data_IF_358456434175
#
_entry.id   IF_358456434175
#
_cell.length_a   1.000
_cell.length_b   1.000
_cell.length_c   1.000
_cell.angle_alpha   90.00
_cell.angle_beta   90.00
_cell.angle_gamma   90.00
#
_symmetry.space_group_name_H-M   'P 1'
#
loop_
_entity.id
_entity.type
_entity.pdbx_description
1 polymer ?
#
# COMPACT_ATOMS: atom_id res chain seq x y z
N UNK A 1 25.28 30.13 -71.33
CA UNK A 1 24.00 31.05 -71.69
C UNK A 1 22.96 29.79 -70.50
N UNK A 2 22.48 31.22 -70.16
CA UNK A 2 21.89 31.15 -68.29
C UNK A 2 20.79 30.23 -68.38
N UNK A 3 20.52 29.25 -67.44
CA UNK A 3 18.91 28.48 -67.40
C UNK A 3 18.96 28.69 -66.09
N UNK A 4 18.05 29.38 -65.58
CA UNK A 4 17.81 29.82 -63.79
C UNK A 4 16.88 28.69 -63.58
N UNK A 5 16.81 27.89 -62.37
CA UNK A 5 16.49 27.13 -61.74
C UNK A 5 14.78 27.70 -60.96
N UNK A 6 13.91 26.59 -61.80
CA UNK A 6 12.77 27.11 -60.62
C UNK A 6 12.37 25.37 -59.66
N UNK A 7 13.12 25.72 -58.61
CA UNK A 7 12.36 24.82 -57.56
C UNK A 7 11.32 25.36 -56.84
N UNK A 8 10.29 24.68 -57.03
CA UNK A 8 8.98 24.55 -56.57
C UNK A 8 9.16 24.22 -55.39
N UNK A 9 8.97 24.75 -54.10
CA UNK A 9 8.62 24.50 -52.91
C UNK A 9 7.45 23.65 -52.77
N UNK A 10 7.95 22.71 -52.09
CA UNK A 10 6.62 21.16 -51.62
C UNK A 10 5.66 21.81 -50.47
N UNK A 11 4.43 21.74 -51.00
CA UNK A 11 3.62 22.48 -49.90
C UNK A 11 3.46 22.03 -48.40
N UNK A 12 3.03 22.86 -47.74
CA UNK A 12 2.86 22.44 -46.37
C UNK A 12 2.29 21.89 -46.06
N UNK A 13 1.25 21.42 -46.96
CA UNK A 13 -0.39 20.40 -46.56
C UNK A 13 0.03 18.86 -46.20
N UNK A 14 1.35 18.27 -46.51
CA UNK A 14 1.71 16.81 -46.17
C UNK A 14 2.42 16.95 -44.40
N UNK A 15 2.23 17.50 -43.82
CA UNK A 15 3.32 17.62 -42.56
C UNK A 15 2.13 17.91 -41.59
N UNK A 16 0.74 18.15 -41.81
CA UNK A 16 0.31 18.16 -40.44
C UNK A 16 -0.81 16.60 -40.49
N UNK A 17 -1.09 15.87 -41.63
CA UNK A 17 -1.79 14.60 -41.92
C UNK A 17 -1.18 13.64 -41.04
N UNK A 18 0.57 13.77 -40.74
CA UNK A 18 1.16 12.68 -39.85
C UNK A 18 1.32 13.29 -38.34
N UNK A 19 1.14 14.55 -37.63
CA UNK A 19 1.25 14.40 -36.80
C UNK A 19 -0.53 14.24 -35.80
N UNK A 20 -1.25 14.59 -36.39
CA UNK A 20 -2.73 14.47 -35.59
C UNK A 20 -3.13 12.66 -35.80
N UNK A 21 -2.36 11.88 -36.61
CA UNK A 21 -2.91 10.49 -35.83
C UNK A 21 -1.54 9.49 -34.62
N UNK A 22 -0.59 10.54 -34.82
CA UNK A 22 0.28 9.99 -33.29
C UNK A 22 -0.77 10.83 -31.96
N UNK A 23 -1.82 11.84 -32.23
CA UNK A 23 -2.30 12.39 -30.89
C UNK A 23 -3.50 11.48 -30.94
N UNK A 24 -3.99 10.56 -31.84
CA UNK A 24 -5.12 9.60 -31.71
C UNK A 24 -5.02 8.38 -31.25
N UNK A 25 -3.10 8.01 -31.31
CA UNK A 25 -3.10 7.09 -31.02
C UNK A 25 -2.94 6.79 -29.20
N UNK A 26 -2.85 7.82 -28.28
CA UNK A 26 -2.50 7.59 -26.86
C UNK A 26 -4.01 7.90 -26.24
N UNK A 27 -4.99 8.06 -27.40
CA UNK A 27 -6.99 7.82 -27.14
C UNK A 27 -7.23 7.08 -26.76
N UNK A 28 -6.68 5.37 -26.61
CA UNK A 28 -7.09 4.22 -27.08
C UNK A 28 -6.49 3.31 -26.00
N UNK A 29 -5.48 3.98 -25.33
CA UNK A 29 -5.48 3.20 -23.83
C UNK A 29 -6.43 3.98 -23.26
N UNK A 30 -7.46 2.94 -23.28
CA UNK A 30 -8.30 2.59 -21.50
C UNK A 30 -7.37 1.49 -21.26
N UNK A 31 -7.13 1.79 -20.63
CA UNK A 31 -6.70 1.00 -19.04
C UNK A 31 -7.66 1.25 -18.36
N UNK A 32 -8.42 0.19 -18.68
CA UNK A 32 -8.95 -0.29 -17.20
C UNK A 32 -8.16 -1.13 -16.97
N UNK A 33 -7.15 -1.33 -16.40
CA UNK A 33 -6.95 -2.59 -15.58
C UNK A 33 -8.09 -2.55 -14.76
N UNK A 34 -8.78 -4.01 -14.69
CA UNK A 34 -9.13 -4.66 -13.70
C UNK A 34 -7.50 -5.20 -12.99
N UNK A 35 -7.33 -3.81 -11.76
CA UNK A 35 -6.41 -4.47 -11.42
C UNK A 35 -6.12 -6.05 -10.81
N UNK A 36 -5.58 -6.60 -11.47
CA UNK A 36 -5.44 -7.86 -11.29
C UNK A 36 -5.16 -8.26 -9.70
N UNK A 37 -6.29 -8.34 -9.06
CA UNK A 37 -6.42 -8.92 -7.42
C UNK A 37 -5.72 -9.86 -7.42
N UNK A 38 -4.90 -10.08 -7.29
CA UNK A 38 -3.63 -11.01 -7.07
C UNK A 38 -4.21 -12.08 -5.62
N UNK A 39 -4.32 -13.60 -5.95
CA UNK A 39 -4.92 -14.47 -5.76
C UNK A 39 -4.57 -14.56 -4.29
N UNK A 40 -5.60 -14.20 -3.33
CA UNK A 40 -5.18 -13.54 -1.57
C UNK A 40 -6.12 -15.30 -1.16
N UNK A 41 -5.42 -16.01 -0.49
CA UNK A 41 -6.59 -17.00 0.03
C UNK A 41 -6.25 -17.39 1.54
N UNK A 42 -7.11 -16.79 2.08
CA UNK A 42 -7.14 -17.28 3.78
C UNK A 42 -6.89 -18.17 4.37
N UNK A 43 -6.23 -19.15 4.68
CA UNK A 43 -6.18 -20.39 5.17
C UNK A 43 -6.38 -20.72 6.97
N UNK A 44 -7.06 -21.60 7.49
CA UNK A 44 -7.31 -21.45 8.67
C UNK A 44 -8.38 -20.41 9.48
N UNK A 45 -8.78 -20.52 10.57
CA UNK A 45 -8.95 -19.65 11.22
C UNK A 45 -10.55 -19.25 11.24
N UNK A 46 -11.19 -19.23 12.43
CA UNK A 46 -12.55 -19.65 12.60
C UNK A 46 -13.63 -18.30 12.12
N UNK A 47 -14.78 -18.30 11.82
CA UNK A 47 -15.30 -17.42 11.50
C UNK A 47 -15.37 -15.65 12.18
N UNK A 48 -15.46 -16.30 13.47
CA UNK A 48 -14.95 -14.82 14.64
C UNK A 48 -13.72 -14.34 14.33
N UNK A 49 -12.48 -15.31 14.03
CA UNK A 49 -10.93 -14.67 14.56
C UNK A 49 -10.45 -13.69 13.19
N UNK A 50 -9.86 -12.59 13.55
CA UNK A 50 -9.85 -11.08 12.77
C UNK A 50 -8.19 -11.44 12.42
N UNK A 51 -8.20 -12.72 11.78
CA UNK A 51 -6.64 -13.21 10.98
C UNK A 51 -7.06 -14.49 10.44
N UNK A 52 -5.79 -14.66 9.81
CA UNK A 52 -5.80 -16.21 9.20
C UNK A 52 -4.33 -16.65 9.70
N UNK A 53 -4.75 -18.40 10.21
CA UNK A 53 -3.57 -19.00 10.27
C UNK A 53 -2.20 -18.85 9.40
N UNK A 54 -2.85 -18.97 8.39
CA UNK A 54 -1.86 -18.52 7.22
C UNK A 54 -2.57 -17.55 5.68
N UNK A 55 -2.00 -17.03 5.18
CA UNK A 55 -2.48 -16.67 3.95
C UNK A 55 -1.76 -16.86 2.58
N UNK A 56 -2.24 -17.33 1.69
CA UNK A 56 -1.41 -18.16 0.40
C UNK A 56 -1.62 -16.76 -0.87
N UNK A 57 -0.98 -16.46 -1.15
CA UNK A 57 -1.15 -15.49 -2.49
C UNK A 57 0.19 -16.26 -3.53
N UNK A 58 -0.81 -15.79 -4.69
CA UNK A 58 0.01 -15.85 -6.09
C UNK A 58 -0.58 -14.49 -6.99
N UNK A 59 0.00 -15.05 -8.19
CA UNK A 59 -0.57 -13.53 -9.21
C UNK A 59 -0.18 -12.17 -8.76
N UNK A 60 0.57 -12.21 -7.83
CA UNK A 60 1.09 -10.39 -7.40
C UNK A 60 1.65 -9.82 -8.30
N UNK A 61 1.54 -8.87 -8.77
CA UNK A 61 2.62 -8.02 -9.39
C UNK A 61 3.86 -7.29 -8.42
N UNK A 62 3.25 -7.30 -7.15
CA UNK A 62 4.31 -6.21 -6.07
C UNK A 62 4.41 -6.80 -5.01
N UNK A 63 5.15 -6.75 -3.88
CA UNK A 63 5.44 -7.53 -2.48
C UNK A 63 5.83 -5.76 -2.45
N UNK A 64 5.80 -5.19 -1.27
CA UNK A 64 4.90 -4.25 -0.15
C UNK A 64 5.97 -4.74 1.09
N UNK A 65 7.05 -4.82 1.60
CA UNK A 65 7.82 -4.76 3.14
C UNK A 65 7.75 -3.16 3.92
N UNK A 66 6.94 -3.45 4.57
CA UNK A 66 6.63 -2.51 5.36
C UNK A 66 7.37 -2.51 6.64
N UNK A 67 8.81 -2.01 7.33
CA UNK A 67 8.93 -1.67 8.54
C UNK A 67 8.17 -1.32 9.42
N UNK A 68 8.57 -1.40 10.55
CA UNK A 68 8.05 -1.27 12.25
C UNK A 68 7.39 0.23 12.15
N UNK A 69 6.19 0.30 11.97
CA UNK A 69 5.53 1.66 11.99
C UNK A 69 5.24 1.82 13.53
N UNK A 70 6.06 3.41 13.85
CA UNK A 70 6.05 3.54 15.04
C UNK A 70 5.05 4.53 15.76
N UNK A 71 4.67 4.87 16.59
CA UNK A 71 3.59 6.01 17.05
C UNK A 71 3.94 7.03 17.47
N UNK A 72 5.48 7.86 16.23
CA UNK A 72 5.08 8.84 15.93
C UNK A 72 4.85 9.66 14.89
N UNK A 73 4.31 11.48 15.09
CA UNK A 73 3.83 11.68 14.01
C UNK A 73 5.37 12.57 13.14
N UNK A 74 4.65 13.65 11.82
CA UNK A 74 5.87 14.22 11.13
C UNK A 74 6.06 15.04 11.89
N UNK A 75 5.78 15.16 13.25
CA UNK A 75 6.59 16.68 14.24
C UNK A 75 7.81 15.91 15.49
N UNK A 76 7.36 14.38 15.32
CA UNK A 76 8.22 13.83 15.92
C UNK A 76 7.44 13.19 17.02
N UNK A 77 6.04 13.52 17.56
CA UNK A 77 5.61 13.74 18.85
C UNK A 77 4.97 12.31 19.39
N UNK A 78 4.83 12.04 20.55
CA UNK A 78 4.34 10.05 20.86
C UNK A 78 3.09 10.28 21.88
N UNK A 79 2.07 10.06 21.14
CA UNK A 79 1.39 10.61 22.41
C UNK A 79 0.52 9.69 23.47
N UNK A 80 0.59 9.78 24.85
CA UNK A 80 0.97 9.19 25.98
C UNK A 80 0.09 8.16 25.94
N UNK A 81 -0.59 7.55 25.54
CA UNK A 81 -1.62 6.31 25.87
C UNK A 81 -1.25 5.45 24.31
N UNK A 82 -1.79 4.66 25.29
CA UNK A 82 -1.85 3.02 23.90
C UNK A 82 -2.66 3.33 23.33
N UNK A 83 -4.19 3.71 22.71
CA UNK A 83 -5.10 4.50 22.19
C UNK A 83 -4.59 4.88 21.11
N UNK A 84 -4.14 6.25 21.25
CA UNK A 84 -3.71 7.04 20.30
C UNK A 84 -2.45 6.87 19.63
N UNK A 85 -1.18 5.95 20.76
CA UNK A 85 -0.20 5.40 20.00
C UNK A 85 -0.77 4.12 18.91
N UNK A 86 -1.56 3.06 18.97
CA UNK A 86 -1.75 2.26 18.19
C UNK A 86 -2.49 2.83 16.84
N UNK A 87 -3.21 4.18 17.51
CA UNK A 87 -4.02 4.81 16.30
C UNK A 87 -3.01 5.45 15.07
N UNK A 88 -2.04 5.89 15.60
CA UNK A 88 -0.92 6.64 14.89
C UNK A 88 0.34 5.43 14.33
N UNK A 89 0.42 4.31 15.20
CA UNK A 89 1.41 3.12 14.30
C UNK A 89 0.55 3.02 13.00
N UNK A 90 -0.69 2.81 13.24
CA UNK A 90 -2.03 2.27 12.10
C UNK A 90 -1.92 3.40 10.78
N UNK A 91 -1.93 4.77 11.20
CA UNK A 91 -1.81 5.50 10.52
C UNK A 91 -0.54 5.58 9.42
N UNK A 92 0.77 5.39 10.51
CA UNK A 92 1.88 5.37 9.58
C UNK A 92 1.86 4.35 9.01
N UNK A 93 1.35 2.86 8.88
CA UNK A 93 1.18 2.09 8.36
C UNK A 93 0.65 2.06 6.85
N UNK A 94 -0.58 2.88 6.91
CA UNK A 94 -1.45 3.20 5.77
C UNK A 94 -1.43 4.42 4.62
N UNK A 95 0.08 5.58 5.56
CA UNK A 95 0.26 5.90 4.73
C UNK A 95 1.42 5.46 3.49
N UNK A 96 2.01 4.16 4.69
CA UNK A 96 3.60 3.62 3.52
C UNK A 96 2.86 2.86 2.27
N UNK A 97 1.38 2.18 2.37
CA UNK A 97 0.34 1.35 1.69
C UNK A 97 0.05 2.69 0.73
N UNK A 98 -0.28 3.71 1.44
CA UNK A 98 -0.74 4.42 -0.08
C UNK A 98 0.64 4.90 -0.98
N UNK A 99 1.78 5.35 -0.21
CA UNK A 99 2.83 5.71 -1.36
C UNK A 99 3.24 4.75 -2.31
N UNK A 100 2.79 3.45 -2.09
CA UNK A 100 2.75 2.14 -2.83
C UNK A 100 1.70 1.83 -3.43
N UNK A 101 0.66 2.63 -3.54
CA UNK A 101 -0.57 2.18 -4.20
C UNK A 101 -1.30 1.20 -3.74
N UNK A 102 -1.49 0.96 -2.20
CA UNK A 102 -1.93 0.40 -2.15
C UNK A 102 -3.04 0.45 -0.84
N UNK A 103 -4.00 -0.62 -0.33
CA UNK A 103 -4.97 0.17 0.81
C UNK A 103 -4.65 -1.11 1.93
N UNK A 104 -5.21 -1.19 3.11
CA UNK A 104 -5.57 -2.07 4.24
C UNK A 104 -5.51 -4.13 3.75
N UNK A 105 -6.44 -4.06 2.08
CA UNK A 105 -6.92 -5.29 1.75
C UNK A 105 -6.06 -5.62 1.16
N UNK A 106 -4.56 -5.15 0.74
CA UNK A 106 -3.30 -5.31 0.36
C UNK A 106 -2.46 -6.24 1.36
N UNK A 107 -3.22 -6.28 2.80
CA UNK A 107 -1.96 -6.53 4.08
C UNK A 107 -1.74 -8.30 3.86
N UNK A 108 -1.13 -8.90 3.93
CA UNK A 108 -1.29 -10.53 3.76
C UNK A 108 -0.41 -10.70 5.15
N UNK A 109 0.56 -10.25 6.17
CA UNK A 109 0.85 -10.52 7.10
C UNK A 109 0.79 -8.93 8.01
N UNK A 110 0.37 -9.09 9.23
CA UNK A 110 0.87 -7.94 10.24
C UNK A 110 1.39 -8.61 11.46
N UNK A 111 2.51 -7.83 11.92
CA UNK A 111 2.98 -8.27 13.50
C UNK A 111 3.36 -7.18 14.43
N UNK A 112 2.27 -7.47 15.28
CA UNK A 112 2.51 -6.51 16.65
C UNK A 112 3.83 -6.78 17.71
N UNK A 113 4.32 -5.90 17.77
CA UNK A 113 5.30 -5.33 19.69
C UNK A 113 4.95 -5.06 20.25
N UNK A 114 4.53 -5.37 21.54
CA UNK A 114 3.77 -4.58 21.91
C UNK A 114 4.29 -4.14 23.71
N UNK A 115 5.11 -3.81 24.22
CA UNK A 115 5.44 -3.25 25.14
C UNK A 115 4.87 -3.74 27.05
N UNK A 116 3.42 -4.18 27.03
CA UNK A 116 3.39 -5.21 27.90
C UNK A 116 1.95 -5.91 27.85
N UNK A 117 2.02 -6.78 28.52
CA UNK A 117 0.31 -7.81 28.80
C UNK A 117 -0.81 -6.71 28.59
N UNK A 118 -0.22 -5.64 29.51
CA UNK A 118 -2.02 -4.97 30.01
C UNK A 118 -2.62 -4.16 28.99
N UNK A 119 -1.65 -3.92 27.63
CA UNK A 119 -2.46 -3.25 26.62
C UNK A 119 -3.07 -4.18 25.85
N UNK A 120 -2.93 -5.30 25.66
CA UNK A 120 -3.47 -6.37 24.64
C UNK A 120 -4.58 -6.23 24.55
N UNK A 121 -5.84 -6.10 25.82
CA UNK A 121 -7.27 -5.76 25.28
C UNK A 121 -7.87 -4.89 24.64
N UNK A 122 -6.90 -3.90 24.76
CA UNK A 122 -6.98 -2.13 23.85
C UNK A 122 -6.64 -3.10 22.54
N UNK A 123 -5.09 -2.44 22.43
CA UNK A 123 -4.56 -2.97 21.33
C UNK A 123 -5.40 -4.02 20.47
N UNK A 124 -6.04 -5.39 21.03
CA UNK A 124 -7.09 -6.04 20.60
C UNK A 124 -8.77 -5.60 19.70
N UNK A 125 -8.75 -5.06 21.00
CA UNK A 125 -10.06 -3.87 20.08
C UNK A 125 -9.87 -2.94 19.00
N UNK A 126 -8.59 -2.38 19.17
CA UNK A 126 -8.52 -0.85 18.04
C UNK A 126 -8.11 -2.19 16.62
N UNK A 127 -7.33 -3.54 16.56
CA UNK A 127 -7.07 -4.24 15.62
C UNK A 127 -8.25 -4.81 15.01
N UNK A 128 -8.95 -5.19 15.72
CA UNK A 128 -10.49 -5.35 15.08
C UNK A 128 -11.25 -4.01 14.28
N UNK A 129 -10.93 -2.98 14.69
CA UNK A 129 -11.77 -1.80 14.84
C UNK A 129 -11.17 -1.68 13.22
N UNK A 130 -9.75 -1.52 13.03
CA UNK A 130 -8.98 -1.30 12.19
C UNK A 130 -9.09 -2.30 10.71
N UNK A 131 -8.89 -3.44 11.34
CA UNK A 131 -8.78 -4.60 10.08
C UNK A 131 -10.69 -5.28 9.82
N UNK A 132 -11.23 -5.09 10.59
CA UNK A 132 -12.66 -5.31 10.35
C UNK A 132 -12.51 -7.02 9.60
N UNK A 133 -13.24 -6.91 8.39
CA UNK A 133 -12.80 -8.29 7.30
C UNK A 133 -11.80 -8.84 6.96
N UNK A 134 -10.81 -7.35 7.01
CA UNK A 134 -9.68 -8.28 6.63
C UNK A 134 -8.43 -9.06 7.30
N UNK A 135 -8.20 -10.16 6.90
CA UNK A 135 -7.47 -11.56 8.22
C UNK A 135 -6.20 -11.66 7.16
N UNK A 136 -5.20 -11.06 7.39
CA UNK A 136 -3.64 -10.89 7.21
C UNK A 136 -2.87 -12.36 7.99
N UNK A 137 -2.00 -12.94 8.57
CA UNK A 137 -1.83 -13.60 8.67
C UNK A 137 -0.82 -12.59 10.07
N UNK A 138 -0.85 -13.31 11.15
CA UNK A 138 -0.52 -12.22 12.56
C UNK A 138 0.08 -12.73 13.34
N UNK A 139 1.05 -12.00 14.00
CA UNK A 139 1.59 -12.11 15.41
C UNK A 139 1.18 -11.36 16.27
N UNK A 140 1.65 -11.38 17.47
CA UNK A 140 1.80 -10.39 18.25
C UNK A 140 2.73 -10.99 19.55
N UNK A 141 3.82 -10.18 19.64
CA UNK A 141 5.00 -10.55 20.16
C UNK A 141 4.75 -9.24 21.25
N UNK A 142 5.28 -9.78 22.91
CA UNK A 142 5.48 -8.73 24.03
C UNK A 142 6.94 -8.74 24.19
N UNK A 143 7.19 -7.56 23.84
CA UNK A 143 8.33 -7.68 24.39
C UNK A 143 9.06 -6.09 24.84
N UNK A 144 10.49 -5.97 25.25
CA UNK A 144 10.94 -4.32 24.87
C UNK A 144 11.46 -4.26 23.98
N UNK A 145 10.87 -2.71 23.26
CA UNK A 145 11.01 -2.20 22.54
C UNK A 145 12.30 -0.87 21.93
N UNK A 146 12.69 -0.48 21.11
CA UNK A 146 13.23 0.65 20.95
C UNK A 146 13.49 1.77 21.51
N UNK A 147 12.50 2.01 21.59
CA UNK A 147 12.35 3.34 22.75
C UNK A 147 11.19 3.02 23.98
N UNK A 148 11.71 3.89 25.22
CA UNK A 148 10.57 3.06 26.12
C UNK A 148 9.11 4.04 26.63
N UNK A 149 8.87 5.10 24.96
CA UNK A 149 7.93 6.00 25.18
C UNK A 149 6.62 5.47 24.33
N UNK A 150 7.04 4.46 23.78
CA UNK A 150 6.42 3.59 22.52
C UNK A 150 6.09 2.28 23.61
N UNK A 151 4.30 2.40 23.02
CA UNK A 151 3.71 1.43 23.45
C UNK A 151 3.27 -0.13 22.87
N UNK A 152 3.24 0.38 21.76
CA UNK A 152 3.82 -0.76 20.65
C UNK A 152 4.43 -0.51 19.21
N UNK A 153 4.88 -1.23 18.29
CA UNK A 153 4.84 -0.70 16.96
C UNK A 153 4.14 -2.38 16.04
N UNK A 154 4.45 -1.75 14.63
CA UNK A 154 3.46 -2.61 13.84
C UNK A 154 3.96 -2.72 12.77
N UNK A 155 4.49 -3.71 12.54
CA UNK A 155 5.15 -4.28 11.33
C UNK A 155 3.80 -4.86 10.49
N UNK A 156 4.69 -4.51 8.83
CA UNK A 156 3.32 -5.46 7.99
C UNK A 156 3.79 -5.97 6.62
N UNK A 157 3.46 -6.47 5.85
CA UNK A 157 3.65 -7.44 4.62
C UNK A 157 2.55 -7.08 3.89
N UNK A 158 2.57 -6.41 2.37
CA UNK A 158 1.89 -6.35 1.75
C UNK A 158 1.75 -6.55 0.69
N UNK A 159 0.46 -7.41 -0.84
CA UNK A 159 0.42 -7.23 -2.07
C UNK A 159 -0.33 -7.04 -2.58
N UNK A 160 -0.09 -6.43 -4.07
CA UNK A 160 -1.18 -6.59 -4.91
C UNK A 160 -0.38 -6.95 -5.98
#
# INVERSE_FOLDING_TARGET
MTLKLKNKKPGIKKFIALTVTILCLNLSFGQNPEESKFKKQNIGGGADWSYSEAVKISDFSELLFISGQVPINAQGEVPNNIKDQCTMAWSNVEAQLKEANMTLDNLVKVTFFVSDRKYLPEVGQLRKQKLLNIKPALTIVITGIYNENWLLEIEAIAAK
#
